data_IF_770349179162
#
_entry.id   IF_770349179162
#
_cell.length_a   1.000
_cell.length_b   1.000
_cell.length_c   1.000
_cell.angle_alpha   90.00
_cell.angle_beta   90.00
_cell.angle_gamma   90.00
#
_symmetry.space_group_name_H-M   'P 1'
#
loop_
_entity.id
_entity.type
_entity.pdbx_description
1 polymer ?
#
# COMPACT_ATOMS: atom_id res chain seq x y z
N UNK A 1 17.08 -15.42 -6.09
CA UNK A 1 17.55 -13.41 -6.16
C UNK A 1 17.66 -12.84 -5.06
N UNK A 2 18.66 -12.95 -4.31
CA UNK A 2 18.52 -12.00 -2.87
C UNK A 2 18.51 -10.40 -3.63
N UNK A 3 17.50 -9.77 -3.40
CA UNK A 3 16.91 -8.31 -3.56
C UNK A 3 17.74 -8.14 -2.66
N UNK A 4 18.48 -7.24 -3.17
CA UNK A 4 19.57 -6.08 -2.91
C UNK A 4 19.15 -5.23 -1.95
N UNK A 5 19.36 -5.05 -0.32
CA UNK A 5 19.26 -4.25 0.45
C UNK A 5 19.48 -2.87 0.12
N UNK A 6 18.30 -1.89 -1.10
CA UNK A 6 18.99 -0.92 -1.19
C UNK A 6 18.35 -0.26 -0.02
N UNK A 7 19.75 0.39 0.79
CA UNK A 7 19.91 1.63 1.71
C UNK A 7 19.81 2.81 1.41
N UNK A 8 18.91 3.09 0.89
CA UNK A 8 18.01 4.91 0.38
C UNK A 8 16.58 5.16 0.69
N UNK A 9 16.26 6.08 1.03
CA UNK A 9 15.20 6.23 1.83
C UNK A 9 14.57 5.98 0.51
N UNK A 10 13.34 5.32 0.12
CA UNK A 10 12.65 5.54 -0.92
C UNK A 10 11.84 6.40 -1.00
N UNK A 11 11.76 7.09 -2.27
CA UNK A 11 11.41 8.45 -2.44
C UNK A 11 9.66 7.90 -2.69
N UNK A 12 9.11 9.17 -2.75
CA UNK A 12 7.33 9.14 -2.72
C UNK A 12 6.66 8.19 -3.84
N UNK A 13 7.53 8.20 -4.83
CA UNK A 13 7.32 7.68 -5.89
C UNK A 13 7.32 6.13 -6.02
N UNK A 14 8.99 5.36 -5.81
CA UNK A 14 9.74 4.16 -5.36
C UNK A 14 7.99 3.75 -4.53
N UNK A 15 8.02 4.38 -3.01
CA UNK A 15 6.86 4.07 -2.19
C UNK A 15 5.53 4.05 -2.74
N UNK A 16 4.82 4.69 -3.38
CA UNK A 16 3.55 4.40 -4.46
C UNK A 16 3.82 2.62 -5.12
N UNK A 17 4.80 2.55 -6.28
CA UNK A 17 4.70 1.82 -7.11
C UNK A 17 4.75 0.14 -5.92
N UNK A 18 5.22 0.64 -4.92
CA UNK A 18 5.83 -0.83 -4.00
C UNK A 18 4.87 -1.10 -3.51
N UNK A 19 3.72 -0.43 -2.28
CA UNK A 19 2.41 -0.38 -2.17
C UNK A 19 1.62 -0.96 -3.33
N UNK A 20 1.60 -0.06 -4.56
CA UNK A 20 0.63 -1.11 -5.74
C UNK A 20 0.88 -2.48 -6.15
N UNK A 21 2.11 -2.71 -6.18
CA UNK A 21 2.73 -3.53 -6.56
C UNK A 21 2.14 -4.88 -5.30
N UNK A 22 2.12 -4.71 -4.15
CA UNK A 22 1.95 -5.49 -3.02
C UNK A 22 0.53 -5.30 -3.33
N UNK A 23 0.26 -4.57 -3.08
CA UNK A 23 -1.87 -4.70 -3.46
C UNK A 23 -2.44 -5.62 -4.58
N UNK A 24 -2.00 -4.86 -5.79
CA UNK A 24 -1.60 -6.22 -6.88
C UNK A 24 -1.34 -7.79 -6.81
N UNK A 25 -0.42 -7.86 -6.06
CA UNK A 25 0.16 -9.31 -5.61
C UNK A 25 -0.81 -9.85 -4.84
N UNK A 26 -1.87 -9.25 -3.44
CA UNK A 26 -2.49 -9.87 -3.10
C UNK A 26 -3.67 -10.63 -3.60
N UNK A 27 -4.62 -11.30 -2.71
CA UNK A 27 -6.09 -11.90 -3.19
C UNK A 27 -6.59 -11.03 -3.55
N UNK A 28 -7.60 -11.48 -4.55
CA UNK A 28 -8.57 -10.60 -5.14
C UNK A 28 -9.95 -11.23 -4.40
N UNK A 29 -10.70 -10.04 -3.81
CA UNK A 29 -10.50 -8.96 -3.85
C UNK A 29 -9.76 -8.39 -2.35
N UNK A 30 -8.96 -7.78 -2.31
CA UNK A 30 -8.02 -7.19 -1.12
C UNK A 30 -8.52 -7.49 0.48
N UNK A 31 -7.93 -8.69 0.88
CA UNK A 31 -8.41 -9.15 2.26
C UNK A 31 -8.17 -8.01 3.37
N UNK A 32 -9.82 -8.02 4.31
CA UNK A 32 -9.12 -7.36 5.61
C UNK A 32 -7.89 -7.89 5.56
N UNK A 33 -7.57 -6.87 6.59
CA UNK A 33 -6.39 -7.08 7.39
C UNK A 33 -5.06 -6.94 6.58
N UNK A 34 -4.99 -7.39 5.44
CA UNK A 34 -4.06 -7.44 4.52
C UNK A 34 -3.28 -6.03 4.16
N UNK A 35 -3.83 -5.10 4.19
CA UNK A 35 -3.29 -3.72 4.18
C UNK A 35 -2.47 -3.27 5.58
N UNK A 36 -3.13 -3.42 6.54
CA UNK A 36 -2.03 -3.32 7.57
C UNK A 36 -0.44 -3.77 7.92
N UNK A 37 -0.83 -4.96 7.07
CA UNK A 37 0.53 -6.05 7.01
C UNK A 37 1.33 -5.33 6.00
N UNK A 38 1.13 -5.14 5.05
CA UNK A 38 1.80 -4.49 3.58
C UNK A 38 2.46 -2.70 4.60
N UNK A 39 1.52 -2.55 5.35
CA UNK A 39 2.21 -1.24 5.67
C UNK A 39 3.65 -1.49 6.61
N UNK A 40 2.81 -2.46 7.53
CA UNK A 40 4.02 -3.35 8.51
C UNK A 40 5.48 -3.63 7.65
N UNK A 41 4.81 -4.52 6.29
CA UNK A 41 6.17 -4.91 5.54
C UNK A 41 7.01 -3.78 5.31
N UNK A 42 6.58 -2.57 4.59
CA UNK A 42 7.26 -1.55 4.21
C UNK A 42 7.34 -0.63 4.87
N UNK A 43 7.70 -0.60 6.02
CA UNK A 43 8.26 0.26 7.29
C UNK A 43 9.31 -0.81 7.76
N UNK A 44 9.58 -1.90 7.84
CA UNK A 44 10.81 -3.12 8.21
C UNK A 44 11.77 -2.70 6.89
N UNK A 45 10.94 -2.80 5.61
CA UNK A 45 11.59 -2.26 4.64
C UNK A 45 12.20 -1.35 4.47
N UNK A 46 12.16 -0.36 5.63
CA UNK A 46 12.86 1.10 5.04
C UNK A 46 12.04 2.29 4.88
N UNK A 47 11.06 1.56 4.20
CA UNK A 47 10.07 3.05 3.75
C UNK A 47 9.55 3.93 4.78
N UNK A 48 9.82 5.12 4.59
CA UNK A 48 9.17 6.43 5.56
C UNK A 48 7.70 6.26 4.90
N UNK A 49 6.99 6.14 6.74
CA UNK A 49 5.93 6.09 6.85
C UNK A 49 5.11 7.49 6.60
N UNK A 50 5.37 8.65 6.69
CA UNK A 50 4.53 9.50 6.13
C UNK A 50 4.63 9.31 4.23
N UNK A 51 5.36 9.17 3.78
CA UNK A 51 5.13 8.36 2.38
C UNK A 51 4.29 7.42 2.42
N UNK A 52 3.89 6.41 3.25
CA UNK A 52 2.83 5.79 2.88
C UNK A 52 1.71 5.83 2.86
N UNK A 53 1.59 6.78 4.14
CA UNK A 53 -0.02 7.12 4.74
C UNK A 53 -0.38 8.37 3.23
N UNK A 54 0.64 9.64 2.83
CA UNK A 54 0.51 10.22 2.06
C UNK A 54 -0.08 9.31 0.31
N UNK A 55 0.51 8.26 0.31
CA UNK A 55 0.32 7.39 -0.96
C UNK A 55 -1.42 6.83 -0.33
N UNK A 56 -1.69 6.62 0.44
CA UNK A 56 -2.96 6.32 1.57
C UNK A 56 -3.97 7.24 1.22
N UNK A 57 -3.41 8.32 1.46
CA UNK A 57 -4.34 9.66 1.33
C UNK A 57 -5.08 9.72 -0.04
N UNK A 58 -3.63 9.88 -1.10
CA UNK A 58 -3.85 9.67 -2.27
C UNK A 58 -4.73 8.57 -3.19
N UNK A 59 -5.10 7.39 -2.34
CA UNK A 59 -6.02 6.67 -2.99
C UNK A 59 -7.22 6.86 -2.52
N UNK A 60 -7.38 7.16 -1.12
CA UNK A 60 -8.53 7.68 -0.97
C UNK A 60 -9.41 8.82 -1.77
N UNK A 61 -8.39 9.96 -1.39
CA UNK A 61 -8.80 11.06 -2.93
C UNK A 61 -9.29 10.77 -4.05
N UNK A 62 -8.48 9.95 -4.97
CA UNK A 62 -8.73 9.07 -5.85
C UNK A 62 -10.25 7.65 -5.86
N UNK A 63 -10.62 7.97 -4.88
CA UNK A 63 -11.85 6.78 -4.74
C UNK A 63 -11.13 5.35 -5.24
N UNK A 64 -10.04 5.08 -5.49
CA UNK A 64 -9.42 3.60 -5.42
C UNK A 64 -9.14 2.65 -4.14
N UNK A 65 -9.65 2.94 -2.90
CA UNK A 65 -9.97 2.73 -1.80
C UNK A 65 -11.12 3.31 -0.74
N UNK A 66 -11.55 2.59 0.02
CA UNK A 66 -12.00 3.00 1.68
C UNK A 66 -11.76 2.38 2.60
N UNK A 67 -11.54 3.63 3.37
CA UNK A 67 -10.97 3.27 4.51
C UNK A 67 -12.36 2.07 5.82
N UNK A 68 -11.57 0.97 6.27
CA UNK A 68 -12.69 -0.30 6.54
C UNK A 68 -12.34 -0.16 8.67
N UNK A 69 -11.36 0.10 8.96
CA UNK A 69 -10.61 -0.07 10.16
C UNK A 69 -10.10 1.32 10.01
N UNK A 70 -10.32 2.55 11.16
CA UNK A 70 -9.75 3.52 11.04
C UNK A 70 -8.30 3.21 12.06
N UNK A 71 -8.30 2.32 12.52
CA UNK A 71 -7.16 1.75 14.08
C UNK A 71 -6.26 1.28 13.35
N UNK A 72 -6.22 0.20 12.52
CA UNK A 72 -5.42 -0.24 11.90
C UNK A 72 -5.09 -0.06 10.69
N UNK A 73 -5.57 0.90 9.99
CA UNK A 73 -5.30 1.67 8.95
C UNK A 73 -5.86 0.71 7.80
N UNK A 74 -6.66 0.05 7.64
CA UNK A 74 -7.44 -1.06 6.96
C UNK A 74 -8.02 -0.61 5.90
N UNK A 75 -8.09 -1.05 4.78
CA UNK A 75 -8.85 -0.48 3.72
C UNK A 75 -9.44 -1.88 2.48
N UNK A 76 -10.44 -1.42 1.95
CA UNK A 76 -11.29 -2.15 0.91
C UNK A 76 -10.63 -1.43 -0.16
N UNK A 77 -10.51 -2.39 -1.30
CA UNK A 77 -10.70 -2.03 -2.93
C UNK A 77 -12.16 -1.66 -2.98
N UNK A 78 -12.14 -0.15 -3.54
CA UNK A 78 -13.74 0.29 -4.57
C UNK A 78 -13.72 -0.74 -5.93
N UNK A 79 -14.27 -0.53 -6.61
CA UNK A 79 -14.21 -1.04 -8.31
C UNK A 79 -13.58 -0.01 -8.87
N UNK A 80 -12.98 1.10 -8.73
CA UNK A 80 -11.95 1.80 -9.57
C UNK A 80 -10.94 1.42 -9.06
N UNK A 81 -10.96 1.38 -7.87
CA UNK A 81 -9.14 0.86 -7.10
C UNK A 81 -9.25 -0.54 -7.66
N UNK A 82 -9.91 -1.50 -7.82
CA UNK A 82 -9.71 -2.81 -8.36
C UNK A 82 -9.42 -2.89 -10.05
N UNK A 83 -9.90 -1.74 -10.80
CA UNK A 83 -9.01 -2.06 -12.04
C UNK A 83 -7.93 -1.05 -12.39
N UNK A 84 -7.66 -0.60 -11.20
CA UNK A 84 -6.10 0.47 -10.85
C UNK A 84 -5.30 -0.32 -10.54
N UNK A 85 -5.36 -1.52 -9.63
CA UNK A 85 -4.42 -2.41 -8.61
C UNK A 85 -4.46 -3.71 -9.39
N UNK A 86 -5.46 -4.53 -10.16
CA UNK A 86 -5.49 -5.47 -10.44
C UNK A 86 -5.82 -6.01 -12.06
#
# INVERSE_FOLDING_TARGET
>A
MPTGKKTVPATFEETREWLSRRVASSPRPLPAGRFPHILEEAVQEGFSRDHLLNTLDMWLNYGYCRIIDPITQDIELTEEGMRYFY
#
